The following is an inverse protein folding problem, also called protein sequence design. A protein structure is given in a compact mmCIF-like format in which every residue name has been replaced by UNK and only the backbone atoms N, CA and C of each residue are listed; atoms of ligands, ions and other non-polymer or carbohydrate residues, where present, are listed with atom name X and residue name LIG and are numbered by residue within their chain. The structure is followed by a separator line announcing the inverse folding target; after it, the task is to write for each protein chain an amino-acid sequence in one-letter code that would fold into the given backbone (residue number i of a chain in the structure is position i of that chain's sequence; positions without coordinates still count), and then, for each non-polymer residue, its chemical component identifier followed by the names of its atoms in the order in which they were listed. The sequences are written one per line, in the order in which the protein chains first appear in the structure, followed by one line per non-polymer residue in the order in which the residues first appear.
data_IF_888435785541
#
_entry.id   IF_888435785541
#
_cell.length_a   1.000
_cell.length_b   1.000
_cell.length_c   1.000
_cell.angle_alpha   90.00
_cell.angle_beta   90.00
_cell.angle_gamma   90.00
#
_symmetry.space_group_name_H-M   'P 1'
#
loop_
_entity.id
_entity.type
_entity.pdbx_description
1 polymer ?
#
# COMPACT_ATOMS: atom_id res chain seq x y z
N UNK A 1 -2.49 16.81 2.63
CA UNK A 1 -3.36 16.48 1.63
C UNK A 1 -2.21 16.67 0.18
N UNK A 2 -1.42 15.28 -0.08
CA UNK A 2 -1.05 15.53 -1.25
C UNK A 2 -1.95 15.35 -2.73
N UNK A 3 -2.04 16.73 -2.96
CA UNK A 3 -3.44 15.95 -4.84
C UNK A 3 -2.04 16.58 -5.12
N UNK A 4 -1.76 15.45 -5.97
CA UNK A 4 -1.22 15.05 -7.58
C UNK A 4 -2.01 14.99 -8.79
N UNK A 5 -1.93 16.44 -9.38
CA UNK A 5 -2.69 16.36 -10.46
C UNK A 5 -1.22 16.14 -11.37
N UNK A 6 -1.31 14.79 -11.86
CA UNK A 6 -0.55 14.63 -12.76
C UNK A 6 -1.45 13.54 -13.88
N UNK A 7 -1.35 13.49 -15.24
CA UNK A 7 -2.06 12.42 -16.08
C UNK A 7 -1.45 11.27 -16.14
N UNK A 8 -0.40 11.21 -15.24
CA UNK A 8 0.67 10.36 -15.04
C UNK A 8 -0.37 8.71 -13.96
N UNK A 9 -0.29 7.68 -15.13
CA UNK A 9 -0.77 6.19 -14.72
C UNK A 9 -0.23 6.09 -13.59
N UNK A 10 -0.67 5.80 -12.37
CA UNK A 10 0.16 5.27 -11.12
C UNK A 10 -0.65 4.04 -11.13
N UNK A 11 0.21 2.85 -11.59
CA UNK A 11 0.34 1.50 -11.53
C UNK A 11 0.13 0.86 -9.99
N UNK A 12 1.29 1.33 -9.15
CA UNK A 12 1.55 1.18 -7.99
C UNK A 12 1.51 1.90 -6.42
N UNK A 13 0.72 1.76 -5.89
CA UNK A 13 1.13 2.40 -4.67
C UNK A 13 1.96 2.18 -3.41
N UNK A 14 2.83 2.38 -3.02
CA UNK A 14 3.37 1.79 -1.92
C UNK A 14 3.87 2.66 -0.86
N UNK A 15 2.88 2.46 0.52
CA UNK A 15 2.68 3.34 1.38
C UNK A 15 2.72 2.76 2.94
N UNK A 16 3.52 3.50 4.17
CA UNK A 16 2.99 3.10 5.35
C UNK A 16 1.87 2.94 6.07
N UNK A 17 1.30 1.79 7.07
CA UNK A 17 0.32 2.00 7.82
C UNK A 17 0.59 2.75 9.14
N UNK A 18 1.59 2.62 9.38
CA UNK A 18 2.22 2.89 10.78
C UNK A 18 2.76 4.36 11.43
N UNK A 19 2.52 5.45 10.47
CA UNK A 19 2.93 6.57 10.36
C UNK A 19 2.80 7.28 11.98
N UNK A 20 4.15 7.74 12.61
CA UNK A 20 3.67 9.04 13.44
C UNK A 20 3.24 9.93 13.16
N UNK A 21 2.40 10.67 14.07
CA UNK A 21 1.32 11.86 13.56
C UNK A 21 0.16 11.67 12.68
N UNK A 22 -0.27 10.22 13.31
CA UNK A 22 -1.64 9.79 12.63
C UNK A 22 -2.07 9.64 10.76
N UNK A 23 -0.76 9.78 10.69
CA UNK A 23 -0.97 9.56 9.28
C UNK A 23 -1.38 8.14 8.49
N UNK A 24 -2.90 8.17 7.69
CA UNK A 24 -2.86 6.54 7.53
C UNK A 24 -2.99 6.18 6.45
N UNK A 25 -1.94 5.30 5.88
CA UNK A 25 -1.66 5.21 4.73
C UNK A 25 -2.68 4.26 4.06
N UNK A 26 -3.61 3.78 4.92
CA UNK A 26 -5.03 2.92 4.27
C UNK A 26 -5.72 3.86 4.08
N UNK A 27 -5.92 5.30 4.36
CA UNK A 27 -7.14 5.64 4.05
C UNK A 27 -6.73 6.61 2.46
N UNK A 28 -5.44 6.44 2.51
CA UNK A 28 -4.84 7.47 1.19
C UNK A 28 -4.87 5.83 0.33
N UNK A 29 -4.86 5.03 0.55
CA UNK A 29 -5.18 3.60 -0.61
C UNK A 29 -6.14 3.55 -1.37
N UNK A 30 -7.35 3.46 0.33
CA UNK A 30 -8.95 3.78 0.16
C UNK A 30 -9.26 4.69 -0.74
N UNK A 31 -8.96 5.67 -0.89
CA UNK A 31 -9.02 7.24 -1.52
C UNK A 31 -8.33 7.36 -2.82
N UNK A 32 -7.34 6.53 -3.41
CA UNK A 32 -6.78 6.06 -4.48
C UNK A 32 -7.34 5.08 -5.37
N UNK A 33 -8.23 4.41 -4.31
CA UNK A 33 -8.70 2.92 -5.35
C UNK A 33 -10.37 3.61 -5.57
N UNK A 34 -10.87 4.58 -5.13
CA UNK A 34 -12.61 5.46 -5.53
C UNK A 34 -12.03 5.64 -6.60
N UNK A 35 -10.56 6.23 -6.62
CA UNK A 35 -10.16 7.35 -7.95
C UNK A 35 -9.98 6.24 -9.35
N UNK A 36 -9.40 5.19 -8.77
CA UNK A 36 -8.25 4.19 -9.64
C UNK A 36 -9.12 2.59 -8.99
N UNK A 37 -10.39 1.67 -9.32
CA UNK A 37 -9.94 0.99 -8.96
C UNK A 37 -9.47 0.00 -9.05
N UNK A 38 -8.64 -0.04 -9.82
CA UNK A 38 -7.38 -1.04 -10.48
C UNK A 38 -6.04 -0.36 -9.50
N UNK A 39 -6.24 0.16 -8.67
CA UNK A 39 -4.85 0.88 -8.39
C UNK A 39 -4.79 -0.14 -7.66
N UNK A 40 -3.14 -0.76 -7.85
CA UNK A 40 -2.17 -1.96 -6.81
C UNK A 40 -1.45 -1.44 -5.47
N UNK A 41 -1.67 -1.74 -4.44
CA UNK A 41 -1.60 -1.00 -3.51
C UNK A 41 -0.67 -2.56 -2.83
N UNK A 42 0.71 -1.32 -2.27
CA UNK A 42 1.68 -2.63 -0.72
C UNK A 42 1.89 -1.51 0.00
N UNK A 43 1.03 -2.24 1.27
CA UNK A 43 1.12 -1.65 2.59
C UNK A 43 2.54 -1.97 3.33
N UNK A 44 3.60 -1.23 3.78
CA UNK A 44 4.76 -1.64 4.53
C UNK A 44 4.26 -0.79 5.57
N UNK A 45 3.88 -2.12 6.53
CA UNK A 45 3.94 -1.83 8.42
C UNK A 45 4.69 -2.60 9.44
N UNK A 46 5.10 -1.93 10.71
CA UNK A 46 5.75 -2.71 11.57
C UNK A 46 5.15 -3.93 12.55
N UNK A 47 5.13 -4.68 13.40
CA UNK A 47 4.86 -5.61 13.45
C UNK A 47 3.40 -5.77 14.76
N UNK A 48 3.47 -4.16 15.26
CA UNK A 48 1.92 -4.07 15.79
C UNK A 48 1.27 -3.30 14.98
N UNK A 49 1.52 -2.79 13.95
CA UNK A 49 0.55 -1.87 12.74
C UNK A 49 0.13 -3.62 11.91
N UNK A 50 0.13 -4.44 11.78
CA UNK A 50 -0.33 -5.37 10.96
C UNK A 50 -1.88 -5.73 11.43
N UNK A 51 -2.03 -5.27 12.79
CA UNK A 51 -3.62 -5.58 13.45
C UNK A 51 -3.92 -4.28 12.62
N UNK A 52 -3.80 -3.30 12.00
CA UNK A 52 -4.59 -2.28 11.91
C UNK A 52 -4.97 -2.05 10.26
N UNK A 53 -4.15 -2.75 10.01
CA UNK A 53 -4.29 -3.31 8.57
C UNK A 53 -5.44 -4.07 8.17
N UNK A 54 -5.82 -4.82 10.22
CA UNK A 54 -7.35 -5.43 9.81
C UNK A 54 -7.22 -6.67 9.50
N UNK A 55 -7.75 -7.96 10.58
CA UNK A 55 -8.42 -9.15 10.01
C UNK A 55 -9.28 -9.11 9.07
N UNK A 56 -9.56 -7.97 8.09
CA UNK A 56 -10.44 -8.41 6.74
C UNK A 56 -9.52 -8.55 5.73
N UNK A 57 -10.01 -9.34 4.88
CA UNK A 57 -9.35 -9.46 3.90
C UNK A 57 -8.82 -8.55 2.64
N UNK A 58 -7.42 -8.24 2.64
CA UNK A 58 -6.88 -7.71 1.44
C UNK A 58 -7.68 -7.82 0.38
N UNK A 59 -8.32 -6.55 -0.25
CA UNK A 59 -8.64 -6.49 -1.52
C UNK A 59 -8.01 -7.19 -2.86
N UNK A 60 -8.66 -7.86 -3.85
CA UNK A 60 -7.25 -8.22 -5.05
C UNK A 60 -6.20 -6.75 -5.01
N UNK A 61 -5.42 -7.35 -5.65
CA UNK A 61 -4.85 -6.22 -6.07
C UNK A 61 -3.81 -5.76 -4.66
N UNK A 62 -4.18 -5.69 -3.25
CA UNK A 62 -3.41 -5.08 -2.11
C UNK A 62 -2.60 -6.58 -1.77
N UNK A 63 -1.37 -6.08 -1.44
CA UNK A 63 -0.68 -6.75 -0.17
C UNK A 63 -0.04 -6.03 0.70
N UNK A 64 0.89 -6.27 1.83
CA UNK A 64 1.38 -6.28 2.86
C UNK A 64 2.90 -6.89 2.98
N UNK A 65 3.66 -5.80 3.17
CA UNK A 65 5.35 -6.18 3.86
C UNK A 65 5.94 -5.49 5.07
N UNK A 66 5.71 -6.51 5.50
CA UNK A 66 6.27 -6.10 7.01
C UNK A 66 7.89 -6.31 7.42
N UNK A 67 8.01 -5.06 8.51
CA UNK A 67 9.00 -4.56 8.66
C UNK A 67 9.77 -5.36 10.19
N UNK A 68 11.22 -6.05 10.01
CA UNK A 68 11.83 -5.72 9.22
C UNK A 68 12.12 -6.64 7.48
N UNK A 69 12.67 -5.78 6.46
CA UNK A 69 12.26 -6.71 5.59
C UNK A 69 13.77 -6.19 4.75
N UNK A 70 14.41 -7.40 3.54
CA UNK A 70 14.97 -6.92 2.55
C UNK A 70 14.12 -6.36 1.58
N UNK A 71 15.66 -6.03 0.97
CA UNK A 71 15.35 -5.26 -0.33
C UNK A 71 14.96 -6.05 -1.19
N UNK A 72 15.41 -7.14 -1.66
CA UNK A 72 14.90 -8.38 -2.53
C UNK A 72 13.12 -8.85 -1.87
N UNK A 73 12.68 -8.84 -0.65
CA UNK A 73 11.53 -9.12 -0.50
C UNK A 73 10.31 -7.39 -1.04
N UNK A 74 11.32 -6.81 -0.98
CA UNK A 74 10.52 -5.60 -1.66
C UNK A 74 9.99 -5.65 -3.16
N UNK A 75 11.75 -5.69 -3.64
CA UNK A 75 11.47 -5.90 -4.65
C UNK A 75 9.94 -7.07 -5.60
N UNK A 76 10.83 -8.08 -5.21
CA UNK A 76 9.64 -9.45 -5.61
C UNK A 76 8.14 -9.26 -5.17
N UNK A 77 7.53 -8.40 -4.41
CA UNK A 77 6.00 -7.95 -3.65
C UNK A 77 5.80 -6.85 -4.74
N UNK A 78 6.68 -6.19 -5.08
CA UNK A 78 6.40 -4.87 -6.19
C UNK A 78 6.30 -5.57 -7.72
N UNK A 79 7.26 -6.73 -8.15
CA UNK A 79 7.25 -7.73 -8.98
C UNK A 79 6.00 -8.34 -8.94
N UNK A 80 5.46 -9.07 -8.36
CA UNK A 80 4.19 -9.99 -8.03
C UNK A 80 2.96 -8.92 -8.06
N UNK A 81 3.03 -8.14 -7.87
CA UNK A 81 1.77 -7.40 -7.23
C UNK A 81 1.93 -6.54 -9.64
N UNK A 82 2.43 -5.88 -9.95
CA UNK A 82 2.96 -5.43 -10.93
C UNK A 82 2.96 -6.09 -12.59
N UNK A 83 2.98 -7.67 -12.18
CA UNK A 83 3.25 -8.62 -13.39
C UNK A 83 1.71 -9.44 -13.20
N UNK A 84 0.41 -9.08 -11.64
CA UNK A 84 -1.04 -9.66 -12.48
C UNK A 84 -1.39 -8.91 -12.56
#
# INVERSE_FOLDING_TARGET
MATAPSDAVIDLLVTDVGLPGGMNGRQMADAGRELRAGLKTLFITGYAANAAIGNGQLQPGMQVLTKPFSVDALIARVQELLMR
#
